data_IF_990000031442
#
_entry.id   IF_990000031442
#
_cell.length_a   1.000
_cell.length_b   1.000
_cell.length_c   1.000
_cell.angle_alpha   90.00
_cell.angle_beta   90.00
_cell.angle_gamma   90.00
#
_symmetry.space_group_name_H-M   'P 1'
#
loop_
_entity.id
_entity.type
_entity.pdbx_description
1 polymer ?
#
# COMPACT_ATOMS: atom_id res chain seq x y z
N UNK A 1 -9.45 -3.32 12.56
CA UNK A 1 -8.77 -2.55 11.94
C UNK A 1 -9.93 -1.60 11.21
N UNK A 2 -9.72 -0.32 11.09
CA UNK A 2 -10.52 0.13 10.13
C UNK A 2 -10.23 -0.19 8.56
N UNK A 3 -10.39 -0.35 7.60
CA UNK A 3 -10.49 -0.95 6.51
C UNK A 3 -9.98 0.70 5.33
N UNK A 4 -11.02 2.01 5.60
CA UNK A 4 -10.72 3.25 5.08
C UNK A 4 -10.25 4.20 6.37
N UNK A 5 -8.86 4.07 6.74
CA UNK A 5 -8.08 5.00 7.97
C UNK A 5 -8.64 6.66 7.44
N UNK A 6 -8.06 7.02 6.58
CA UNK A 6 -8.11 8.20 6.04
C UNK A 6 -9.64 8.65 5.89
N UNK A 7 -10.24 8.33 5.05
CA UNK A 7 -12.37 8.02 4.68
C UNK A 7 -12.30 8.25 6.06
N UNK A 8 -12.32 7.46 6.93
CA UNK A 8 -13.00 7.40 8.30
C UNK A 8 -12.56 8.56 9.54
N UNK A 9 -11.24 8.98 9.17
CA UNK A 9 -11.14 10.51 9.78
C UNK A 9 -11.42 10.99 9.37
N UNK A 10 -11.05 11.32 8.06
CA UNK A 10 -11.82 12.81 7.50
C UNK A 10 -13.39 12.99 7.88
N UNK A 11 -14.02 12.17 7.96
CA UNK A 11 -15.56 12.35 8.34
C UNK A 11 -15.73 12.17 9.34
N UNK A 12 -15.38 11.35 10.23
CA UNK A 12 -15.07 11.91 11.82
C UNK A 12 -14.62 13.37 12.40
N UNK A 13 -14.12 14.06 11.71
CA UNK A 13 -13.46 15.50 11.98
C UNK A 13 -15.02 15.96 11.66
N UNK A 14 -15.28 16.12 10.25
CA UNK A 14 -16.43 16.82 9.62
C UNK A 14 -17.68 15.91 10.64
N UNK A 15 -17.51 15.51 11.15
CA UNK A 15 -18.98 14.95 12.15
C UNK A 15 -18.86 16.42 13.50
N UNK A 16 -17.68 16.34 13.99
CA UNK A 16 -17.48 17.38 14.77
C UNK A 16 -17.68 18.76 14.99
N UNK A 17 -19.09 18.86 14.62
CA UNK A 17 -20.09 19.90 14.27
C UNK A 17 -20.44 20.93 15.53
N UNK A 18 -21.06 19.80 16.44
CA UNK A 18 -21.89 20.76 17.71
C UNK A 18 -21.40 20.25 18.95
N UNK A 19 -21.14 21.59 19.85
CA UNK A 19 -20.62 21.93 21.28
C UNK A 19 -19.61 23.08 21.16
N UNK A 20 -19.66 23.53 22.70
CA UNK A 20 -18.79 24.23 22.40
C UNK A 20 -16.84 23.94 22.46
N UNK A 21 -16.75 22.83 22.30
CA UNK A 21 -15.17 22.25 22.67
C UNK A 21 -15.89 20.51 21.99
N UNK A 22 -16.08 20.39 20.58
CA UNK A 22 -16.19 19.07 20.30
C UNK A 22 -14.64 18.44 19.97
N UNK A 23 -14.68 17.48 20.62
CA UNK A 23 -13.59 16.52 21.13
C UNK A 23 -13.82 14.93 20.61
N UNK A 24 -12.60 14.35 19.86
CA UNK A 24 -12.23 12.99 19.52
C UNK A 24 -11.48 12.32 20.31
N UNK A 25 -11.52 11.08 20.58
CA UNK A 25 -10.77 9.85 21.27
C UNK A 25 -10.21 9.01 20.13
N UNK A 26 -8.91 9.00 19.86
CA UNK A 26 -8.39 7.47 19.16
C UNK A 26 -7.79 6.88 20.59
N UNK A 27 -7.57 5.62 20.09
CA UNK A 27 -6.95 4.53 21.12
C UNK A 27 -6.82 3.74 20.02
N UNK A 28 -5.36 3.12 20.37
CA UNK A 28 -4.97 2.26 19.16
C UNK A 28 -3.69 2.21 19.45
N UNK A 29 -3.16 0.71 18.99
CA UNK A 29 -1.73 0.19 19.11
C UNK A 29 -1.05 0.71 18.10
N UNK A 30 -0.02 1.62 18.02
CA UNK A 30 0.47 2.76 17.05
C UNK A 30 1.53 1.69 16.40
N UNK A 31 1.01 1.89 15.31
CA UNK A 31 1.55 1.02 13.76
C UNK A 31 1.99 2.56 12.99
N UNK A 32 3.29 2.11 12.26
CA UNK A 32 3.84 3.63 11.30
C UNK A 32 3.41 4.00 10.58
N UNK A 33 1.64 4.10 10.41
CA UNK A 33 0.74 4.76 9.70
C UNK A 33 1.31 6.11 9.73
N UNK A 34 1.30 7.22 8.00
CA UNK A 34 1.48 7.84 7.95
C UNK A 34 0.12 9.05 8.53
N UNK A 35 -0.94 8.45 8.69
CA UNK A 35 -1.90 9.06 9.19
C UNK A 35 -1.58 9.19 10.63
N UNK A 36 -1.32 8.57 11.39
CA UNK A 36 -1.08 8.16 13.21
C UNK A 36 0.16 8.93 13.19
N UNK A 37 1.19 9.36 12.22
CA UNK A 37 2.07 9.96 12.14
C UNK A 37 1.94 11.78 12.70
N UNK A 38 1.15 11.66 11.28
CA UNK A 38 0.47 13.39 11.32
C UNK A 38 -0.55 13.69 12.63
N UNK A 39 -1.53 12.62 12.88
CA UNK A 39 -1.91 12.98 14.22
C UNK A 39 -1.58 13.24 15.74
N UNK A 40 -0.41 12.14 15.15
CA UNK A 40 0.56 12.53 16.75
C UNK A 40 1.27 13.60 16.78
N UNK A 41 1.62 14.31 15.23
CA UNK A 41 2.35 15.79 15.39
C UNK A 41 1.46 16.64 15.37
N UNK A 42 0.20 17.25 15.08
CA UNK A 42 -0.87 18.27 15.12
C UNK A 42 -0.42 18.69 16.69
N UNK A 43 -0.07 20.55 16.62
CA UNK A 43 -0.44 20.62 17.79
C UNK A 43 -1.54 20.38 18.87
N UNK A 44 -2.85 20.26 18.14
CA UNK A 44 -4.12 20.51 19.13
C UNK A 44 -4.56 18.91 19.59
N UNK A 45 -3.20 18.34 18.70
CA UNK A 45 -3.69 16.76 19.83
C UNK A 45 -2.63 16.04 21.10
N UNK A 46 -3.71 16.12 21.69
CA UNK A 46 -2.74 15.85 23.26
C UNK A 46 -2.61 13.89 22.82
N UNK A 47 -1.70 14.03 23.13
CA UNK A 47 -0.93 12.39 23.10
C UNK A 47 -0.85 11.74 24.42
N UNK A 48 -1.63 10.60 25.35
CA UNK A 48 -1.15 9.82 26.00
C UNK A 48 -0.42 8.28 25.65
N UNK A 49 0.68 7.96 26.29
CA UNK A 49 0.94 6.81 25.99
C UNK A 49 0.53 5.68 27.42
N UNK A 50 0.31 4.65 27.15
CA UNK A 50 0.63 3.42 28.42
C UNK A 50 1.17 2.14 27.81
N UNK A 51 1.95 1.54 28.60
CA UNK A 51 2.31 0.23 28.47
C UNK A 51 1.67 -0.88 28.57
N UNK A 52 1.68 -2.00 28.70
CA UNK A 52 1.21 -3.38 28.90
C UNK A 52 1.44 -3.32 30.18
N UNK A 53 2.58 -2.69 30.75
CA UNK A 53 3.74 -3.02 32.06
C UNK A 53 2.86 -1.95 32.98
N UNK A 54 2.48 -0.89 32.59
CA UNK A 54 1.51 -0.20 33.32
C UNK A 54 0.05 -0.56 34.11
N UNK A 55 -0.55 -1.46 33.36
CA UNK A 55 -1.63 -2.44 33.18
C UNK A 55 -1.61 -3.52 33.91
N UNK A 56 -0.33 -4.15 33.82
CA UNK A 56 0.06 -5.60 34.67
C UNK A 56 -1.01 -5.86 35.77
N UNK A 57 -1.29 -5.19 36.85
CA UNK A 57 -2.36 -5.49 38.04
C UNK A 57 -3.62 -5.98 37.19
N UNK A 58 -3.96 -5.13 35.87
CA UNK A 58 -5.44 -5.91 35.82
C UNK A 58 -5.67 -6.99 34.98
N UNK A 59 -4.20 -7.41 34.87
CA UNK A 59 -4.43 -8.15 33.14
C UNK A 59 -3.93 -9.87 34.21
N UNK A 60 -5.17 -10.96 33.44
CA UNK A 60 -4.64 -12.31 33.97
C UNK A 60 -3.36 -12.44 33.82
N UNK A 61 -2.93 -13.54 35.26
CA UNK A 61 -1.63 -14.19 35.72
C UNK A 61 -0.81 -14.73 33.94
N UNK A 62 -2.00 -15.65 33.19
CA UNK A 62 -1.54 -16.28 32.33
C UNK A 62 -1.29 -15.44 31.29
N UNK A 63 -2.00 -14.28 31.30
CA UNK A 63 -1.77 -13.64 29.74
C UNK A 63 -0.23 -12.64 29.89
N UNK A 64 -0.45 -12.56 31.23
CA UNK A 64 1.12 -11.79 31.77
C UNK A 64 2.24 -12.73 31.40
N UNK A 65 2.59 -14.05 31.84
CA UNK A 65 3.46 -14.99 31.73
C UNK A 65 3.68 -15.25 30.36
N UNK A 66 2.49 -15.69 29.38
CA UNK A 66 2.60 -15.76 28.21
C UNK A 66 3.18 -15.15 27.23
N UNK A 67 2.95 -13.87 27.42
CA UNK A 67 2.59 -12.20 26.32
C UNK A 67 3.96 -11.90 26.67
N UNK A 68 4.42 -11.66 27.73
CA UNK A 68 5.84 -10.52 28.34
C UNK A 68 7.26 -12.15 27.82
N UNK A 69 6.78 -13.29 28.28
CA UNK A 69 8.03 -13.85 27.66
C UNK A 69 8.29 -14.53 26.22
N UNK A 70 7.26 -14.37 25.43
CA UNK A 70 7.45 -14.64 24.16
C UNK A 70 7.54 -13.13 23.32
N UNK A 71 6.89 -12.20 23.52
CA UNK A 71 7.48 -11.02 23.00
C UNK A 71 8.36 -9.59 23.50
N UNK A 72 9.11 -10.13 24.78
CA UNK A 72 9.54 -9.47 25.80
C UNK A 72 11.14 -9.34 24.94
N UNK A 73 11.79 -7.88 24.70
CA UNK A 73 12.84 -7.60 23.57
C UNK A 73 12.77 -7.73 22.32
N UNK A 74 11.70 -8.27 21.84
CA UNK A 74 11.01 -8.11 20.39
C UNK A 74 10.83 -6.61 19.97
N UNK A 75 11.42 -6.64 18.33
CA UNK A 75 10.68 -5.51 17.80
C UNK A 75 8.67 -5.44 17.64
N UNK A 76 8.21 -6.56 17.66
CA UNK A 76 6.68 -6.48 18.50
C UNK A 76 6.51 -6.61 19.33
N UNK A 77 7.14 -6.54 20.76
CA UNK A 77 7.02 -6.23 22.10
C UNK A 77 6.99 -4.53 22.09
N UNK A 78 8.04 -3.97 21.61
CA UNK A 78 7.86 -2.87 21.69
C UNK A 78 7.11 -1.86 21.03
N UNK A 79 6.12 -2.37 20.25
CA UNK A 79 5.40 -1.64 19.47
C UNK A 79 3.40 -2.23 20.46
N UNK A 80 3.47 -3.57 20.79
CA UNK A 80 2.11 -3.65 21.14
C UNK A 80 2.23 -3.67 22.64
N UNK A 81 3.18 -3.93 23.69
CA UNK A 81 3.69 -3.93 24.87
C UNK A 81 3.83 -2.57 25.33
N UNK A 82 5.10 -2.13 24.59
CA UNK A 82 5.37 -0.73 25.32
C UNK A 82 4.92 0.77 23.77
N UNK A 83 3.72 0.44 23.61
CA UNK A 83 3.01 0.90 22.56
C UNK A 83 3.77 2.43 21.80
N UNK A 84 5.15 1.49 21.36
CA UNK A 84 6.43 2.39 20.93
C UNK A 84 5.75 2.63 19.30
N UNK A 85 5.26 4.21 18.71
CA UNK A 85 5.09 4.76 17.55
C UNK A 85 6.77 4.07 16.77
N UNK A 86 6.75 2.86 16.36
CA UNK A 86 8.20 2.79 15.41
C UNK A 86 8.35 3.71 13.90
N UNK A 87 9.06 4.13 13.49
CA UNK A 87 9.56 4.38 12.18
C UNK A 87 9.03 3.48 10.73
N UNK A 88 9.14 1.98 11.37
CA UNK A 88 8.79 0.99 10.60
C UNK A 88 8.11 -0.07 10.86
N UNK A 89 7.83 -1.24 9.98
CA UNK A 89 7.44 -2.12 10.85
C UNK A 89 8.47 -3.03 10.47
N UNK A 90 8.89 -4.11 11.62
CA UNK A 90 9.75 -5.14 11.64
C UNK A 90 9.70 -6.00 10.79
N UNK A 91 10.72 -6.43 9.91
CA UNK A 91 9.83 -7.57 8.81
C UNK A 91 9.35 -7.27 7.80
N UNK A 92 9.16 -6.22 7.92
CA UNK A 92 8.56 -5.28 6.14
C UNK A 92 9.56 -4.91 5.18
N UNK A 93 9.07 -5.15 4.30
CA UNK A 93 10.81 -5.68 2.98
C UNK A 93 10.87 -4.22 2.50
N UNK A 94 9.97 -3.10 2.73
CA UNK A 94 10.57 -1.87 2.69
C UNK A 94 10.37 -1.00 3.60
N UNK A 95 11.47 0.17 4.00
CA UNK A 95 11.83 0.91 4.90
C UNK A 95 11.18 2.13 4.42
N UNK A 96 10.72 3.26 5.18
CA UNK A 96 10.64 4.50 4.57
C UNK A 96 11.91 5.21 4.44
N UNK A 97 12.78 5.07 5.08
CA UNK A 97 14.05 6.13 4.60
C UNK A 97 14.71 5.53 3.42
N UNK A 98 13.80 4.24 2.68
CA UNK A 98 14.62 4.24 1.09
C UNK A 98 13.90 4.86 0.29
N UNK A 99 12.52 5.62 0.72
CA UNK A 99 11.76 5.65 -0.35
C UNK A 99 12.20 7.23 -0.78
N UNK A 100 12.25 7.79 -2.11
CA UNK A 100 13.34 9.30 -2.07
C UNK A 100 12.13 9.73 -3.05
N UNK A 101 11.87 11.26 -2.78
CA UNK A 101 11.10 11.69 -3.54
C UNK A 101 11.79 12.92 -4.65
N UNK A 102 11.34 12.55 -5.81
CA UNK A 102 12.42 13.47 -7.03
C UNK A 102 10.89 13.88 -7.66
N UNK A 103 11.38 15.13 -8.42
CA UNK A 103 10.43 15.18 -9.65
C UNK A 103 10.81 14.18 -10.57
N UNK A 104 10.00 14.40 -11.50
CA UNK A 104 9.71 13.04 -12.77
C UNK A 104 10.72 13.81 -13.94
N UNK A 105 11.79 12.76 -14.11
CA UNK A 105 12.71 13.14 -15.11
C UNK A 105 12.26 12.70 -16.67
N UNK A 106 13.04 12.39 -17.42
CA UNK A 106 12.53 11.89 -19.13
C UNK A 106 12.21 10.50 -19.10
N UNK A 107 10.69 10.36 -19.43
CA UNK A 107 10.59 8.56 -19.08
C UNK A 107 10.89 7.87 -19.96
N UNK A 108 11.29 6.56 -20.05
CA UNK A 108 11.72 5.89 -21.61
C UNK A 108 10.49 5.22 -21.96
N UNK A 109 9.81 4.87 -20.33
CA UNK A 109 8.89 3.29 -20.83
C UNK A 109 7.99 3.52 -19.74
N UNK A 110 6.72 3.68 -19.28
CA UNK A 110 5.97 3.98 -18.73
C UNK A 110 4.40 2.94 -18.60
N UNK A 111 4.29 2.70 -17.44
CA UNK A 111 2.90 0.96 -17.68
C UNK A 111 2.28 1.86 -16.31
N UNK A 112 0.97 1.25 -16.85
CA UNK A 112 -0.52 0.98 -15.50
C UNK A 112 -0.39 -0.28 -15.04
N UNK A 113 -0.24 -0.43 -14.05
CA UNK A 113 -0.68 -1.77 -13.27
C UNK A 113 -1.97 -1.70 -12.33
N UNK A 114 -2.24 -2.72 -12.66
CA UNK A 114 -3.45 -3.31 -12.25
C UNK A 114 -3.36 -4.17 -11.35
N UNK A 115 -3.81 -4.72 -10.19
CA UNK A 115 -4.35 -5.17 -9.19
C UNK A 115 -5.80 -5.41 -8.82
N UNK A 116 -6.34 -6.34 -9.80
CA UNK A 116 -8.11 -5.95 -9.53
C UNK A 116 -8.76 -6.46 -8.32
N UNK A 117 -9.59 -6.28 -7.77
CA UNK A 117 -10.53 -6.91 -6.93
C UNK A 117 -11.10 -7.46 -7.35
N UNK A 118 -11.44 -9.17 -6.57
CA UNK A 118 -11.93 -9.99 -7.25
C UNK A 118 -13.60 -10.13 -7.11
N UNK A 119 -13.72 -9.11 -5.96
CA UNK A 119 -15.09 -9.18 -5.49
C UNK A 119 -16.21 -7.91 -6.15
N UNK A 120 -17.40 -7.94 -6.58
CA UNK A 120 -18.10 -7.10 -7.52
C UNK A 120 -19.28 -6.30 -6.34
N UNK A 121 -19.04 -6.21 -4.78
CA UNK A 121 -20.38 -5.66 -4.05
C UNK A 121 -19.30 -4.47 -3.85
N UNK A 122 -20.34 -4.12 -3.17
CA UNK A 122 -20.45 -2.07 -2.29
C UNK A 122 -19.44 -2.76 -1.19
N UNK A 123 -19.06 -3.83 -0.59
CA UNK A 123 -17.79 -4.31 0.16
C UNK A 123 -16.98 -4.87 -0.53
N UNK A 124 -16.43 -4.72 -2.39
CA UNK A 124 -15.37 -4.96 -2.37
C UNK A 124 -14.28 -4.59 -2.09
N UNK A 125 -12.85 -5.31 -2.14
CA UNK A 125 -11.94 -4.79 -2.18
C UNK A 125 -11.19 -3.70 -2.98
N UNK A 126 -10.53 -3.05 -2.92
CA UNK A 126 -9.88 -2.15 -3.26
C UNK A 126 -9.24 -2.47 -4.42
N UNK A 127 -9.55 -2.09 -6.04
CA UNK A 127 -8.44 -2.11 -6.62
C UNK A 127 -7.04 -1.57 -7.21
N UNK A 128 -5.76 -1.93 -7.00
CA UNK A 128 -4.88 -1.20 -7.09
C UNK A 128 -4.73 -0.84 -8.27
N UNK A 129 -4.42 0.46 -8.84
CA UNK A 129 -4.22 1.10 -10.18
C UNK A 129 -2.62 2.15 -9.94
N UNK A 130 -1.60 1.39 -10.13
CA UNK A 130 -0.54 2.36 -9.88
C UNK A 130 0.02 3.11 -11.23
N UNK A 131 0.38 3.96 -11.62
CA UNK A 131 1.48 4.19 -12.42
C UNK A 131 2.63 4.30 -12.37
N UNK A 132 3.77 3.50 -13.38
CA UNK A 132 5.23 3.00 -13.18
C UNK A 132 5.52 3.49 -14.02
N UNK A 133 7.09 3.98 -13.83
CA UNK A 133 7.69 4.40 -15.02
C UNK A 133 9.15 4.16 -14.92
N UNK A 134 9.96 3.89 -15.89
CA UNK A 134 11.63 4.01 -16.30
C UNK A 134 11.86 4.98 -17.18
N UNK A 135 12.95 6.04 -15.99
CA UNK A 135 13.55 7.32 -16.41
C UNK A 135 14.70 6.88 -17.40
N UNK A 136 15.38 7.77 -18.32
CA UNK A 136 16.25 7.21 -19.03
C UNK A 136 17.63 7.30 -18.45
N UNK A 137 17.67 7.36 -17.20
CA UNK A 137 18.92 6.83 -16.52
C UNK A 137 18.64 5.59 -15.89
N UNK A 138 17.70 4.44 -16.36
CA UNK A 138 16.92 3.62 -15.72
C UNK A 138 16.68 3.45 -14.33
N UNK A 139 16.25 4.96 -13.56
CA UNK A 139 15.85 4.86 -12.37
C UNK A 139 13.85 4.13 -12.43
N UNK A 140 13.48 3.71 -11.41
CA UNK A 140 12.34 3.77 -11.38
C UNK A 140 11.40 4.35 -10.61
N UNK A 141 10.27 4.68 -11.27
CA UNK A 141 9.57 6.04 -10.75
C UNK A 141 7.97 5.73 -10.58
N UNK A 142 7.27 6.23 -9.25
CA UNK A 142 6.57 5.69 -9.31
C UNK A 142 5.21 7.61 -9.65
N UNK A 143 4.49 7.09 -10.46
CA UNK A 143 4.16 8.42 -11.18
C UNK A 143 2.72 8.74 -11.19
N UNK A 144 2.34 7.64 -9.95
CA UNK A 144 0.64 8.48 -9.26
C UNK A 144 -0.03 6.90 -9.01
N UNK A 145 -0.83 7.29 -8.09
CA UNK A 145 -1.79 5.91 -7.08
C UNK A 145 -3.20 6.61 -7.63
N UNK A 146 -4.10 5.66 -8.19
CA UNK A 146 -5.51 6.07 -8.43
C UNK A 146 -6.09 4.76 -8.24
N UNK A 147 -5.44 3.88 -7.39
CA UNK A 147 -6.32 2.94 -7.10
C UNK A 147 -7.74 3.21 -6.43
N UNK A 148 -8.65 2.59 -6.35
CA UNK A 148 -10.31 3.10 -6.20
C UNK A 148 -11.04 1.88 -5.67
N UNK A 149 -12.19 1.90 -4.74
CA UNK A 149 -13.21 1.02 -4.83
C UNK A 149 -14.37 1.17 -5.75
N UNK A 150 -14.83 0.61 -6.55
CA UNK A 150 -15.14 0.47 -7.66
C UNK A 150 -15.68 -0.92 -8.28
N UNK A 151 -17.12 -0.58 -8.88
CA UNK A 151 -17.46 -1.81 -10.12
C UNK A 151 -16.42 -1.62 -11.30
N UNK A 152 -16.12 -2.97 -11.98
CA UNK A 152 -15.50 -2.94 -12.94
C UNK A 152 -15.48 -2.28 -14.31
N UNK A 153 -16.27 -1.33 -14.42
CA UNK A 153 -16.13 -0.18 -15.22
C UNK A 153 -15.73 0.99 -14.81
N UNK A 154 -15.80 1.91 -13.37
CA UNK A 154 -15.07 2.69 -12.84
C UNK A 154 -13.82 2.31 -12.67
N UNK A 155 -13.20 1.24 -12.22
CA UNK A 155 -11.91 1.20 -12.20
C UNK A 155 -11.31 0.94 -13.91
N UNK A 156 -11.65 0.27 -14.72
CA UNK A 156 -11.82 0.26 -16.03
C UNK A 156 -11.36 1.54 -16.49
N UNK A 157 -12.71 2.26 -16.50
CA UNK A 157 -12.42 3.88 -17.02
C UNK A 157 -11.32 4.86 -16.08
N UNK A 158 -10.90 4.54 -15.08
CA UNK A 158 -9.73 5.18 -14.22
C UNK A 158 -8.70 4.50 -14.82
N UNK A 159 -8.13 3.15 -15.10
CA UNK A 159 -7.09 2.57 -15.70
C UNK A 159 -6.58 3.24 -17.23
N UNK A 160 -7.95 3.14 -18.14
CA UNK A 160 -7.74 3.84 -19.33
C UNK A 160 -7.49 5.35 -19.51
N UNK A 161 -8.25 5.93 -18.62
CA UNK A 161 -7.88 7.64 -18.64
C UNK A 161 -5.99 7.67 -17.57
N UNK A 162 -5.80 7.01 -16.68
CA UNK A 162 -4.58 7.18 -16.17
C UNK A 162 -3.07 6.41 -17.29
N UNK A 163 -3.49 5.41 -17.88
CA UNK A 163 -3.10 4.83 -19.58
C UNK A 163 -2.58 6.62 -20.25
N UNK A 164 -3.79 7.21 -21.00
CA UNK A 164 -4.06 8.25 -21.49
C UNK A 164 -3.07 9.07 -21.24
N UNK A 165 -3.18 9.77 -19.87
CA UNK A 165 -2.89 10.63 -19.13
C UNK A 165 -1.39 10.73 -18.86
N UNK A 166 -0.97 9.70 -18.60
CA UNK A 166 0.95 9.87 -18.59
C UNK A 166 1.14 8.69 -19.65
N UNK A 167 0.16 9.30 -20.59
CA UNK A 167 1.10 8.43 -22.41
C UNK A 167 2.02 7.08 -21.91
N UNK A 168 0.91 5.98 -21.55
CA UNK A 168 1.45 4.71 -21.24
C UNK A 168 2.10 3.73 -22.04
N UNK A 169 2.59 2.89 -22.42
CA UNK A 169 3.02 2.05 -23.28
C UNK A 169 1.55 1.04 -23.17
N UNK A 170 1.11 0.25 -21.83
CA UNK A 170 0.45 -0.44 -21.66
C UNK A 170 -0.02 -0.62 -20.37
N UNK A 171 -1.34 -1.40 -20.25
CA UNK A 171 -1.81 -1.52 -19.13
C UNK A 171 -1.25 -3.15 -18.61
N UNK A 172 -0.49 -2.95 -17.58
CA UNK A 172 0.10 -4.69 -17.25
C UNK A 172 -0.73 -4.99 -15.64
N UNK A 173 -1.85 -6.36 -15.35
CA UNK A 173 -2.65 -6.19 -14.79
C UNK A 173 -2.42 -8.31 -14.59
N UNK A 174 -2.56 -8.45 -13.33
CA UNK A 174 -2.64 -9.96 -13.01
C UNK A 174 -3.94 -10.63 -13.49
N UNK A 175 -3.65 -11.95 -13.64
CA UNK A 175 -4.43 -12.44 -14.67
C UNK A 175 -5.26 -14.25 -14.10
N UNK A 176 -4.19 -14.53 -12.65
CA UNK A 176 -4.83 -15.48 -11.81
C UNK A 176 -6.36 -15.34 -11.63
N UNK A 177 -6.93 -14.71 -10.92
CA UNK A 177 -8.33 -14.49 -10.78
C UNK A 177 -9.58 -13.58 -11.65
N UNK A 178 -9.19 -14.04 -13.38
CA UNK A 178 -10.35 -13.19 -14.12
C UNK A 178 -9.77 -12.47 -14.85
N UNK A 179 -8.28 -12.65 -15.70
CA UNK A 179 -7.65 -11.72 -17.13
C UNK A 179 -8.53 -11.38 -17.69
N UNK A 180 -8.87 -12.88 -18.51
CA UNK A 180 -9.95 -12.16 -19.75
C UNK A 180 -11.22 -11.13 -18.99
N UNK A 181 -11.86 -10.71 -18.07
CA UNK A 181 -12.62 -10.06 -17.61
C UNK A 181 -11.88 -8.75 -17.66
N UNK A 182 -10.69 -8.56 -17.48
CA UNK A 182 -9.82 -7.69 -17.06
C UNK A 182 -9.92 -7.04 -18.18
N UNK A 183 -9.07 -7.85 -19.36
CA UNK A 183 -9.02 -7.33 -20.81
C UNK A 183 -10.26 -6.80 -21.56
N UNK A 184 -11.42 -7.72 -20.87
CA UNK A 184 -13.03 -7.33 -21.79
C UNK A 184 -13.06 -6.12 -21.34
N UNK A 185 -13.13 -5.57 -19.88
CA UNK A 185 -13.35 -3.97 -19.16
C UNK A 185 -12.30 -3.18 -20.09
N UNK A 186 -11.28 -3.33 -20.08
CA UNK A 186 -10.18 -2.17 -20.66
C UNK A 186 -10.58 -1.95 -21.95
N UNK A 187 -11.08 -2.87 -22.75
CA UNK A 187 -11.57 -2.98 -24.47
C UNK A 187 -12.82 -2.58 -24.62
N UNK A 188 -13.79 -2.36 -23.49
CA UNK A 188 -15.13 -1.88 -23.28
C UNK A 188 -14.76 -0.35 -23.66
N UNK A 189 -13.80 0.30 -22.51
CA UNK A 189 -13.49 1.61 -22.65
C UNK A 189 -12.91 2.12 -23.74
N UNK A 190 -11.72 0.96 -24.07
CA UNK A 190 -10.85 1.66 -25.29
C UNK A 190 -10.23 0.68 -26.04
N UNK A 191 -10.54 0.20 -27.20
CA UNK A 191 -10.37 -1.68 -27.60
C UNK A 191 -8.43 -0.90 -28.44
N UNK A 192 -8.55 -0.04 -28.34
CA UNK A 192 -6.52 0.42 -28.50
C UNK A 192 -5.53 0.06 -27.66
N UNK A 193 -6.04 0.53 -26.60
CA UNK A 193 -5.17 0.05 -25.21
C UNK A 193 -4.49 -1.04 -25.25
N UNK A 194 -3.08 -1.04 -25.15
CA UNK A 194 -2.61 -2.56 -25.26
C UNK A 194 -2.71 -3.13 -23.34
N UNK A 195 -3.29 -4.65 -23.18
CA UNK A 195 -3.58 -5.31 -22.29
C UNK A 195 -2.04 -6.32 -22.28
N UNK A 196 -1.26 -6.13 -21.14
CA UNK A 196 -0.54 -7.43 -21.10
C UNK A 196 -1.14 -8.12 -19.76
N UNK A 197 -1.38 -9.59 -19.27
CA UNK A 197 -1.64 -9.82 -18.48
C UNK A 197 -0.64 -10.68 -18.19
N UNK A 198 -0.10 -10.70 -16.83
CA UNK A 198 0.82 -11.57 -16.05
C UNK A 198 -0.14 -12.50 -15.10
N UNK A 199 0.54 -13.85 -14.92
CA UNK A 199 0.49 -14.68 -13.81
C UNK A 199 1.70 -14.55 -12.92
N UNK A 200 0.78 -15.00 -11.36
CA UNK A 200 2.20 -15.26 -10.62
C UNK A 200 2.35 -16.89 -10.55
N UNK A 201 3.82 -16.88 -10.77
CA UNK A 201 4.34 -18.16 -11.10
C UNK A 201 4.67 -18.65 -9.91
N UNK A 202 5.53 -17.70 -8.58
CA UNK A 202 5.91 -17.87 -7.46
C UNK A 202 5.12 -17.15 -6.24
N UNK A 203 5.51 -17.39 -5.58
CA UNK A 203 5.11 -16.37 -4.16
C UNK A 203 5.10 -15.70 -3.96
N UNK A 204 4.10 -14.48 -3.53
CA UNK A 204 4.43 -13.19 -3.39
C UNK A 204 5.30 -12.72 -2.90
N UNK A 205 6.24 -13.36 -1.31
CA UNK A 205 7.26 -12.78 -1.17
C UNK A 205 8.80 -12.58 -2.03
N UNK A 206 8.84 -14.27 -2.86
CA UNK A 206 9.22 -14.22 -3.54
C UNK A 206 9.69 -12.97 -5.05
N UNK A 207 8.29 -12.69 -5.11
CA UNK A 207 8.37 -11.04 -6.18
C UNK A 207 8.62 -9.85 -5.66
N UNK A 208 7.91 -9.69 -4.14
CA UNK A 208 8.17 -8.37 -3.20
C UNK A 208 9.34 -8.39 -3.36
N UNK A 209 10.31 -9.31 -2.74
CA UNK A 209 12.09 -8.72 -2.07
C UNK A 209 12.90 -8.18 -3.54
N UNK A 210 12.56 -8.28 -4.81
CA UNK A 210 13.64 -8.01 -5.87
C UNK A 210 13.01 -6.43 -5.82
N UNK A 211 11.40 -5.92 -5.90
CA UNK A 211 11.43 -4.76 -5.73
C UNK A 211 11.57 -3.31 -5.06
N UNK A 212 12.16 -4.39 -3.54
CA UNK A 212 12.22 -3.94 -2.36
C UNK A 212 13.45 -3.65 -2.23
N UNK A 213 15.03 -4.79 -3.34
CA UNK A 213 16.15 -4.21 -2.83
C UNK A 213 16.28 -3.02 -4.10
N UNK A 214 15.37 -3.18 -5.12
CA UNK A 214 15.63 -1.94 -5.72
C UNK A 214 15.40 -0.27 -5.33
N UNK A 215 14.72 -0.62 -3.96
CA UNK A 215 14.06 0.66 -3.11
C UNK A 215 15.81 0.78 -2.57
N UNK A 216 15.77 0.00 -1.52
CA UNK A 216 17.21 -0.02 -0.86
C UNK A 216 18.46 0.18 -1.49
N UNK A 217 18.44 -0.08 -3.18
CA UNK A 217 19.61 0.30 -4.06
C UNK A 217 19.32 1.80 -4.29
N UNK A 218 18.10 2.37 -3.95
CA UNK A 218 18.46 3.72 -4.53
C UNK A 218 18.12 4.32 -5.84
N UNK A 219 17.47 3.13 -6.64
CA UNK A 219 17.10 2.75 -7.87
C UNK A 219 15.68 2.91 -8.11
N UNK A 220 15.14 3.77 -7.09
CA UNK A 220 13.45 4.18 -7.21
C UNK A 220 13.08 4.91 -6.49
N UNK A 221 12.13 6.20 -7.02
CA UNK A 221 11.51 6.84 -6.41
C UNK A 221 10.57 7.52 -6.28
N UNK A 222 9.53 7.76 -5.71
CA UNK A 222 8.48 8.42 -5.86
C UNK A 222 8.37 10.19 -6.37
N UNK A 223 7.56 10.28 -7.07
CA UNK A 223 7.70 12.02 -8.00
C UNK A 223 6.74 12.89 -6.81
N UNK A 224 6.20 12.26 -5.99
CA UNK A 224 5.36 12.64 -4.94
C UNK A 224 5.44 11.73 -3.51
N UNK A 225 4.76 12.36 -2.54
CA UNK A 225 4.40 11.58 -1.44
C UNK A 225 3.10 10.83 -1.68
N UNK A 226 2.97 9.31 -1.75
CA UNK A 226 1.87 8.28 -2.00
C UNK A 226 1.19 7.69 -0.56
N UNK A 227 1.26 8.13 0.44
CA UNK A 227 1.01 8.05 1.53
C UNK A 227 0.37 6.56 1.79
N UNK A 228 -0.75 6.39 1.27
CA UNK A 228 -1.45 5.07 1.21
C UNK A 228 -0.69 3.71 0.87
N UNK A 229 -0.35 3.95 -0.74
CA UNK A 229 1.04 3.23 -1.40
C UNK A 229 1.89 2.64 -0.08
N UNK A 230 2.76 3.77 0.42
CA UNK A 230 4.05 4.08 1.00
C UNK A 230 3.63 3.39 2.50
N UNK A 231 2.46 2.86 3.11
CA UNK A 231 1.74 2.92 4.40
C UNK A 231 1.34 1.07 3.93
N UNK A 232 1.17 0.84 2.43
CA UNK A 232 1.02 -0.39 2.34
C UNK A 232 2.46 -1.12 1.81
N UNK A 233 3.15 -1.11 1.18
CA UNK A 233 4.62 -1.00 1.41
C UNK A 233 5.69 -1.24 2.73
N UNK A 234 5.33 -0.25 3.25
CA UNK A 234 6.15 -0.33 5.20
C UNK A 234 5.66 -1.12 5.90
N UNK A 235 4.30 -1.62 5.80
CA UNK A 235 3.62 -2.34 6.78
C UNK A 235 3.34 -4.22 6.58
N UNK A 236 3.86 -4.26 5.14
CA UNK A 236 3.31 -5.21 4.62
C UNK A 236 4.35 -6.47 5.52
N UNK A 237 4.56 -7.53 6.05
CA UNK A 237 4.82 -8.72 6.44
C UNK A 237 4.54 -9.78 5.16
N UNK A 238 5.75 -10.47 4.80
CA UNK A 238 5.81 -11.46 3.58
C UNK A 238 4.73 -12.86 4.32
N UNK A 239 4.49 -12.55 5.70
CA UNK A 239 4.02 -14.01 5.93
C UNK A 239 2.59 -13.74 6.43
N UNK A 240 2.01 -12.43 5.78
CA UNK A 240 0.41 -11.63 5.87
C UNK A 240 -0.25 -12.45 5.01
N UNK A 241 -1.55 -13.20 5.45
CA UNK A 241 -2.54 -14.01 4.51
C UNK A 241 -3.18 -12.89 3.20
N UNK A 242 -3.32 -11.67 3.98
CA UNK A 242 -3.97 -10.84 2.96
C UNK A 242 -2.85 -9.32 2.29
N UNK A 243 -3.02 -9.77 1.20
CA UNK A 243 -2.04 -8.80 0.05
C UNK A 243 -3.00 -7.79 -0.06
N UNK A 244 -1.95 -6.05 0.18
CA UNK A 244 -2.60 -4.76 -0.08
C UNK A 244 -2.61 -4.99 -1.75
N UNK A 245 -4.03 -4.31 -2.56
CA UNK A 245 -3.78 -3.99 -3.64
C UNK A 245 -2.60 -3.09 -4.56
N UNK A 246 -2.61 -1.82 -3.50
CA UNK A 246 -1.21 -1.40 -4.38
C UNK A 246 -0.13 -1.32 -4.01
N UNK A 247 -0.01 -2.42 -3.00
CA UNK A 247 1.43 -3.14 -2.70
C UNK A 247 1.58 -3.71 -4.59
N UNK A 248 0.74 -4.99 -4.55
CA UNK A 248 0.37 -5.76 -5.60
C UNK A 248 0.98 -5.06 -7.08
N UNK A 249 0.42 -4.03 -7.28
CA UNK A 249 0.15 -3.32 -8.57
C UNK A 249 1.32 -2.73 -8.60
N UNK A 250 2.23 -2.22 -7.52
CA UNK A 250 3.63 -1.79 -7.86
C UNK A 250 4.58 -2.94 -8.40
N UNK A 251 4.35 -3.74 -7.18
CA UNK A 251 5.33 -5.13 -7.58
C UNK A 251 4.94 -5.89 -9.48
N UNK A 252 3.83 -5.63 -9.77
CA UNK A 252 3.74 -6.00 -11.16
C UNK A 252 4.23 -4.86 -12.03
N UNK A 253 3.70 -3.86 -11.77
CA UNK A 253 4.15 -2.41 -12.64
C UNK A 253 6.15 -2.63 -13.25
N UNK A 254 6.32 -2.21 -11.35
CA UNK A 254 8.31 -2.47 -11.74
C UNK A 254 8.88 -4.15 -12.08
N UNK A 255 8.25 -5.12 -12.00
CA UNK A 255 8.12 -6.54 -12.58
C UNK A 255 8.75 -6.24 -14.00
N UNK A 256 7.16 -5.71 -14.98
CA UNK A 256 7.55 -5.69 -15.86
C UNK A 256 8.12 -4.22 -16.41
N UNK A 257 8.67 -3.58 -15.84
CA UNK A 257 9.37 -2.08 -16.37
C UNK A 257 11.52 -2.55 -15.75
N UNK A 258 11.52 -3.28 -14.89
CA UNK A 258 12.95 -3.73 -14.38
C UNK A 258 13.68 -5.03 -14.32
N UNK A 259 12.15 -5.64 -14.02
CA UNK A 259 13.25 -7.31 -14.01
C UNK A 259 12.62 -8.04 -14.99
N UNK A 260 12.54 -7.44 -15.92
CA UNK A 260 12.19 -8.78 -17.09
C UNK A 260 10.49 -9.66 -16.66
N UNK A 261 10.70 -10.71 -17.44
CA UNK A 261 9.66 -11.90 -17.33
C UNK A 261 10.14 -12.85 -16.64
N UNK A 262 10.94 -12.52 -15.38
CA UNK A 262 11.42 -13.46 -14.60
C UNK A 262 10.47 -14.04 -14.09
N UNK A 263 9.25 -13.59 -13.44
CA UNK A 263 7.85 -14.11 -12.20
C UNK A 263 6.97 -13.86 -13.01
N UNK A 264 6.84 -13.73 -14.21
CA UNK A 264 5.44 -14.21 -15.49
C UNK A 264 4.99 -15.20 -16.20
N UNK A 265 4.22 -15.96 -16.66
CA UNK A 265 4.49 -16.25 -17.99
C UNK A 265 3.35 -15.58 -18.68
N UNK A 266 3.67 -15.27 -19.85
CA UNK A 266 2.49 -15.04 -21.23
C UNK A 266 1.69 -15.92 -21.92
N UNK A 267 0.74 -15.54 -21.53
CA UNK A 267 -0.48 -16.76 -22.28
C UNK A 267 -1.44 -15.29 -23.45
#
# INVERSE_FOLDING_TARGET
AFKYLRETWDNGQLALRLGSHPRQVVTTTPRPLALLKEIVKDPSTHVTRGTTYDNLVNLAPNFRAQILARYANTTRGQQEIMGELLDDLPGALWHRSSIVYREAAELRRVCVAIDPAVTSSEDADETGILVCGVDVKGLGAVLGDYSLRGTPDQWGRKAVWAYHQHKANLIVAEANNGGEMITHVIRTVDPNVPVKLVHATVGKHTRAEPVAALYEQGKMYHVRPFPDLEDQLCTWLPDDPESPDRLDACIWGFSELMLGSQFSVFV
#
